data_IF_190902357143
#
_entry.id   IF_190902357143
#
_cell.length_a   1.000
_cell.length_b   1.000
_cell.length_c   1.000
_cell.angle_alpha   90.00
_cell.angle_beta   90.00
_cell.angle_gamma   90.00
#
_symmetry.space_group_name_H-M   'P 1'
#
loop_
_entity.id
_entity.type
_entity.pdbx_description
1 polymer ?
#
# COMPACT_ATOMS: atom_id res chain seq x y z
N UNK A 1 -2.12 11.60 6.63
CA UNK A 1 -2.69 10.16 6.25
C UNK A 1 -3.13 9.86 7.45
N UNK A 2 -4.04 8.86 7.29
CA UNK A 2 -4.21 7.88 8.48
C UNK A 2 -3.48 6.45 8.80
N UNK A 3 -2.49 5.95 9.60
CA UNK A 3 -2.24 4.83 9.44
C UNK A 3 -3.36 3.88 10.06
N UNK A 4 -3.02 2.20 9.14
CA UNK A 4 -4.33 1.20 9.54
C UNK A 4 -3.32 0.18 8.96
N UNK A 5 -3.81 -0.80 9.56
CA UNK A 5 -3.12 -2.23 9.83
C UNK A 5 -4.00 -3.68 9.32
N UNK A 6 -3.51 -4.21 8.40
CA UNK A 6 -4.13 -5.58 7.70
C UNK A 6 -3.35 -7.03 8.15
N UNK A 7 -4.27 -7.71 8.99
CA UNK A 7 -3.84 -8.84 9.35
C UNK A 7 -3.66 -10.15 8.64
N UNK A 8 -2.22 -10.73 8.26
CA UNK A 8 -2.49 -11.57 7.63
C UNK A 8 -2.13 -12.92 8.10
N UNK A 9 -1.95 -14.20 7.64
CA UNK A 9 -1.57 -15.42 8.31
C UNK A 9 0.22 -15.23 8.92
N UNK A 10 0.83 -14.49 8.06
CA UNK A 10 2.16 -14.49 8.33
C UNK A 10 2.83 -13.25 9.00
N UNK A 11 1.93 -12.07 9.57
CA UNK A 11 2.30 -10.82 9.98
C UNK A 11 0.73 -10.01 9.74
N UNK A 12 1.25 -8.62 10.23
CA UNK A 12 0.61 -7.50 10.09
C UNK A 12 1.21 -6.33 8.77
N UNK A 13 0.32 -5.98 8.13
CA UNK A 13 0.87 -5.00 6.90
C UNK A 13 0.28 -3.47 7.62
N UNK A 14 1.10 -2.78 7.41
CA UNK A 14 0.66 -1.53 7.78
C UNK A 14 0.57 -0.59 6.50
N UNK A 15 -0.46 0.21 6.41
CA UNK A 15 -0.37 1.22 5.39
C UNK A 15 -1.05 2.53 5.81
N UNK A 16 -1.13 3.67 4.78
CA UNK A 16 -1.38 4.82 4.97
C UNK A 16 -2.49 4.92 4.04
N UNK A 17 -3.48 6.04 3.95
CA UNK A 17 -4.31 6.22 3.31
C UNK A 17 -4.86 7.74 3.99
N UNK A 18 -5.37 8.26 2.57
CA UNK A 18 -6.03 9.25 2.41
C UNK A 18 -7.11 9.85 1.77
N UNK A 19 -7.87 10.19 1.89
CA UNK A 19 -9.28 10.65 1.46
C UNK A 19 -9.83 11.56 0.89
N UNK A 20 -9.49 11.96 -0.21
CA UNK A 20 -9.95 13.66 -0.29
C UNK A 20 -11.53 13.70 -0.99
N UNK A 21 -11.82 12.26 -1.35
CA UNK A 21 -12.99 12.59 -2.61
C UNK A 21 -13.32 10.77 -2.40
N UNK A 22 -14.58 10.44 -2.07
CA UNK A 22 -14.91 9.02 -2.11
C UNK A 22 -15.08 8.61 -3.65
N UNK A 23 -15.35 9.56 -4.61
CA UNK A 23 -15.51 9.11 -6.13
C UNK A 23 -14.21 9.40 -6.83
N UNK A 24 -13.24 10.06 -6.55
CA UNK A 24 -11.39 10.45 -6.96
C UNK A 24 -11.22 8.99 -7.07
N UNK A 25 -9.79 9.14 -8.16
CA UNK A 25 -9.01 8.16 -8.75
C UNK A 25 -8.23 8.12 -7.45
N UNK A 26 -7.78 6.75 -6.86
CA UNK A 26 -6.83 6.28 -5.76
C UNK A 26 -5.62 6.19 -6.17
N UNK A 27 -4.54 7.37 -6.02
CA UNK A 27 -3.22 6.41 -6.19
C UNK A 27 -2.32 5.47 -5.58
N UNK A 28 -2.30 4.14 -5.76
CA UNK A 28 -1.48 3.52 -5.38
C UNK A 28 -0.14 3.06 -5.24
N UNK A 29 0.83 3.46 -3.79
CA UNK A 29 1.67 2.95 -4.39
C UNK A 29 2.84 2.25 -3.49
N UNK A 30 3.57 1.53 -4.33
CA UNK A 30 4.17 0.44 -3.69
C UNK A 30 5.45 0.59 -3.46
N UNK A 31 6.20 0.55 -2.90
CA UNK A 31 7.74 1.05 -2.41
C UNK A 31 8.37 -0.44 -2.89
N UNK A 32 9.60 -0.37 -3.12
CA UNK A 32 10.29 -1.70 -3.99
C UNK A 32 11.15 -2.38 -2.83
N UNK A 33 11.67 -3.04 -2.90
CA UNK A 33 12.99 -3.78 -1.88
C UNK A 33 13.59 -3.17 -1.70
N UNK A 34 13.75 -3.15 0.22
CA UNK A 34 14.53 -2.71 0.96
C UNK A 34 13.99 -0.86 1.09
N UNK A 35 12.99 -0.79 0.18
CA UNK A 35 11.80 0.81 0.50
C UNK A 35 10.82 0.40 1.61
N UNK A 36 10.30 1.84 2.27
CA UNK A 36 9.06 1.94 2.71
C UNK A 36 8.27 2.75 2.49
N UNK A 37 7.36 3.14 3.01
CA UNK A 37 5.97 3.96 2.68
C UNK A 37 7.12 5.44 1.77
N UNK A 38 8.35 5.45 3.13
CA UNK A 38 8.42 7.32 2.96
C UNK A 38 9.38 7.40 1.33
N UNK A 39 9.47 6.22 0.66
CA UNK A 39 10.01 6.72 -0.17
C UNK A 39 8.94 7.78 -1.52
N UNK A 40 7.87 7.86 -1.11
CA UNK A 40 6.86 8.40 -2.27
C UNK A 40 6.60 9.40 -1.45
N UNK A 41 7.15 10.37 -0.18
CA UNK A 41 6.58 10.93 0.45
C UNK A 41 6.12 12.37 -0.13
N UNK A 42 7.14 12.89 -1.13
CA UNK A 42 6.86 14.22 -2.05
C UNK A 42 6.46 13.85 -2.65
N UNK A 43 5.55 12.34 -3.39
CA UNK A 43 4.90 12.42 -4.38
C UNK A 43 3.64 12.62 -3.75
N UNK A 44 3.41 11.69 -2.50
CA UNK A 44 2.17 11.75 -2.14
C UNK A 44 1.82 13.29 -1.27
N UNK A 45 2.49 13.68 -1.00
CA UNK A 45 2.44 15.37 -0.35
C UNK A 45 1.59 16.39 -1.18
N UNK A 46 2.60 15.83 -2.99
CA UNK A 46 1.63 16.67 -4.23
C UNK A 46 0.23 16.24 -4.74
N UNK A 47 -0.36 15.16 -4.77
CA UNK A 47 -1.48 14.45 -4.84
C UNK A 47 -2.21 14.45 -3.69
N UNK A 48 -2.10 14.05 -2.50
CA UNK A 48 -3.08 13.83 -1.44
C UNK A 48 -4.41 14.72 -1.62
N UNK A 49 -4.08 16.11 -1.93
CA UNK A 49 -5.25 17.49 -1.71
C UNK A 49 -6.22 17.19 -3.59
N UNK A 50 -5.78 16.17 -4.16
CA UNK A 50 -6.48 16.40 -5.60
C UNK A 50 -7.03 14.56 -5.91
N UNK A 51 -6.09 13.54 -5.39
CA UNK A 51 -6.65 11.93 -5.37
C UNK A 51 -6.37 11.11 -4.25
N UNK A 52 -7.36 10.52 -3.65
CA UNK A 52 -7.40 9.36 -2.81
C UNK A 52 -5.87 8.63 -2.78
N UNK A 53 -4.82 8.81 -1.84
CA UNK A 53 -3.45 7.75 -1.57
C UNK A 53 -3.53 6.48 -0.85
N UNK A 54 -3.23 6.08 -0.70
CA UNK A 54 -2.62 4.49 -0.42
C UNK A 54 -1.12 4.46 -0.81
N UNK A 55 -0.52 4.14 0.85
CA UNK A 55 0.63 3.79 0.33
C UNK A 55 0.84 2.33 1.23
N UNK A 56 1.23 1.53 1.42
CA UNK A 56 1.68 0.11 2.29
C UNK A 56 3.25 0.15 2.22
N UNK A 57 3.54 0.03 3.95
CA UNK A 57 4.97 -1.17 3.85
C UNK A 57 4.85 -2.24 3.47
N UNK A 58 5.03 -3.08 2.55
CA UNK A 58 5.11 -4.19 1.87
C UNK A 58 5.26 -5.18 3.36
N UNK A 59 4.92 -6.49 2.68
CA UNK A 59 5.20 -7.95 3.91
C UNK A 59 6.77 -7.72 3.78
N UNK A 60 6.54 -7.71 5.23
CA UNK A 60 8.13 -8.15 6.06
C UNK A 60 9.25 -6.43 5.32
N UNK A 61 8.75 -5.50 5.42
CA UNK A 61 9.46 -4.21 5.20
C UNK A 61 8.65 -2.99 5.71
N UNK A 62 9.63 -2.19 6.21
CA UNK A 62 9.19 -1.22 7.43
C UNK A 62 8.24 -1.22 8.13
N UNK A 63 7.52 -0.83 8.75
CA UNK A 63 6.48 -1.12 10.20
C UNK A 63 5.46 -2.38 9.67
N UNK A 64 5.72 -3.44 8.78
CA UNK A 64 5.09 -4.15 8.31
C UNK A 64 6.36 -5.20 8.70
N UNK A 65 7.05 -5.21 9.92
CA UNK A 65 7.76 -6.19 10.61
C UNK A 65 7.94 -6.09 11.92
N UNK A 66 8.09 -7.54 12.73
CA UNK A 66 8.30 -8.97 11.83
C UNK A 66 6.89 -9.64 11.09
N UNK A 67 7.58 -10.06 10.03
CA UNK A 67 6.75 -11.02 9.43
C UNK A 67 7.44 -12.17 9.02
N UNK A 68 6.51 -12.85 8.55
CA UNK A 68 7.18 -14.63 8.73
C UNK A 68 7.08 -14.94 6.92
N UNK A 69 8.03 -15.24 6.33
CA UNK A 69 8.15 -15.54 5.09
C UNK A 69 7.73 -16.51 4.08
N UNK A 70 6.64 -16.74 4.95
CA UNK A 70 6.23 -18.28 3.92
C UNK A 70 5.21 -17.84 2.88
N UNK A 71 5.44 -17.15 1.78
CA UNK A 71 4.56 -16.26 1.63
C UNK A 71 4.93 -16.40 -0.27
N UNK A 72 4.43 -15.59 -1.17
CA UNK A 72 4.11 -15.51 -2.46
C UNK A 72 3.55 -14.60 -2.88
N UNK A 73 4.42 -13.78 -4.41
CA UNK A 73 3.67 -12.99 -5.41
C UNK A 73 2.47 -12.91 -5.04
N UNK A 74 1.54 -14.06 -4.98
CA UNK A 74 0.07 -14.03 -5.48
C UNK A 74 -0.23 -13.94 -3.56
N UNK A 75 -0.01 -14.33 -2.75
CA UNK A 75 -0.23 -13.65 -1.52
C UNK A 75 -0.01 -12.46 -1.52
N UNK A 76 1.09 -11.49 -1.53
CA UNK A 76 1.23 -10.06 -1.53
C UNK A 76 -0.03 -9.62 -2.63
N UNK A 77 -0.28 -9.59 -3.72
CA UNK A 77 -1.57 -9.59 -4.67
C UNK A 77 -2.95 -9.51 -3.89
N UNK A 78 -3.07 -10.85 -2.88
CA UNK A 78 -4.18 -10.94 -2.55
C UNK A 78 -4.75 -9.92 -1.35
N UNK A 79 -3.31 -10.00 -1.07
CA UNK A 79 -3.38 -8.96 0.69
C UNK A 79 -4.06 -7.79 0.46
N UNK A 80 -3.03 -7.06 -0.96
CA UNK A 80 -3.08 -5.54 -1.62
C UNK A 80 -4.84 -5.71 -1.75
N UNK A 81 -5.12 -6.67 -2.63
CA UNK A 81 -6.14 -6.40 -2.71
C UNK A 81 -7.41 -6.36 -2.06
N UNK A 82 -7.22 -7.21 -0.88
CA UNK A 82 -8.40 -7.17 0.58
C UNK A 82 -7.75 -5.78 0.92
N UNK A 83 -7.23 -4.94 0.92
CA UNK A 83 -6.62 -3.67 1.65
C UNK A 83 -7.57 -3.07 0.88
N UNK A 84 -7.18 -3.08 -0.73
CA UNK A 84 -8.12 -2.19 -1.47
C UNK A 84 -9.80 -2.18 -1.04
N UNK A 85 -9.93 -3.57 -1.09
CA UNK A 85 -11.72 -3.97 -0.66
C UNK A 85 -12.08 -3.25 -0.04
N UNK A 86 -11.21 -3.47 1.36
CA UNK A 86 -11.90 -3.05 2.66
C UNK A 86 -11.79 -1.24 2.38
N UNK A 87 -11.13 -0.43 1.74
CA UNK A 87 -11.09 0.88 1.79
C UNK A 87 -11.74 1.02 0.85
N UNK A 88 -12.83 0.38 0.23
CA UNK A 88 -14.30 0.55 -0.57
C UNK A 88 -13.13 1.17 -2.01
N UNK A 89 -12.03 0.48 -2.42
CA UNK A 89 -11.50 1.79 -3.86
C UNK A 89 -11.76 0.88 -5.36
N UNK A 90 -12.15 1.18 -5.99
CA UNK A 90 -13.29 1.22 -7.44
C UNK A 90 -12.13 1.35 -8.60
N UNK A 91 -11.41 2.77 -8.52
CA UNK A 91 -10.38 3.37 -9.36
C UNK A 91 -9.23 3.22 -9.25
N UNK A 92 -8.32 1.88 -8.40
CA UNK A 92 -6.83 2.06 -8.50
C UNK A 92 -6.13 2.29 -9.63
N UNK A 93 -4.78 3.24 -9.28
CA UNK A 93 -4.25 2.89 -10.35
C UNK A 93 -2.98 2.88 -9.82
N UNK A 94 -2.17 2.06 -10.04
CA UNK A 94 -1.45 1.54 -8.87
C UNK A 94 0.11 1.98 -9.82
N UNK A 95 1.10 2.29 -8.71
CA UNK A 95 2.20 3.54 -8.54
C UNK A 95 3.41 2.65 -8.23
N UNK A 96 4.54 1.30 -9.20
CA UNK A 96 5.24 0.95 -8.57
C UNK A 96 6.56 0.71 -8.82
N UNK A 97 7.29 0.64 -7.53
CA UNK A 97 8.89 1.13 -7.86
C UNK A 97 9.92 -0.41 -7.92
N UNK A 98 10.73 -0.69 -8.35
CA UNK A 98 10.90 -1.78 -8.86
C UNK A 98 10.12 -2.98 -8.63
N UNK A 99 10.36 -3.92 -7.55
CA UNK A 99 10.14 -5.27 -7.17
C UNK A 99 8.50 -4.72 -6.55
N UNK A 100 8.17 -3.54 -6.24
CA UNK A 100 6.86 -3.10 -6.14
C UNK A 100 5.89 -3.26 -6.88
N UNK A 101 6.63 -3.26 -8.19
CA UNK A 101 5.69 -3.09 -9.50
C UNK A 101 5.19 -4.56 -10.00
N UNK A 102 5.56 -5.82 -9.14
CA UNK A 102 5.14 -6.79 -10.10
C UNK A 102 4.36 -7.69 -8.92
N UNK A 103 3.43 -6.46 -8.32
CA UNK A 103 1.97 -7.14 -7.12
C UNK A 103 0.96 -6.81 -7.94
#
# INVERSE_FOLDING_TARGET
MKEKTSQTRCGTIHYWVSVSNPDAITLVFLPGLTADHRLFDKQIQYFENRYNVIVWDAPAHGSSWPFRFEFDLFDKAKWLNDILSREGITKPVIIGQSMGGYV
#
